data_IF_921634222141
#
_entry.id   IF_921634222141
#
_cell.length_a   1.000
_cell.length_b   1.000
_cell.length_c   1.000
_cell.angle_alpha   90.00
_cell.angle_beta   90.00
_cell.angle_gamma   90.00
#
_symmetry.space_group_name_H-M   'P 1'
#
loop_
_entity.id
_entity.type
_entity.pdbx_description
1 polymer ?
#
# COMPACT_ATOMS: atom_id res chain seq x y z
N UNK A 1 -58.76 43.41 39.90
CA UNK A 1 -57.39 43.35 38.69
C UNK A 1 -56.86 42.71 39.05
N UNK A 2 -56.34 42.63 40.10
CA UNK A 2 -54.64 41.24 40.81
C UNK A 2 -54.82 39.74 40.53
N UNK A 3 -56.33 39.33 41.08
CA UNK A 3 -55.94 38.30 40.82
C UNK A 3 -56.22 37.33 38.89
N UNK A 4 -56.95 38.40 38.26
CA UNK A 4 -56.83 38.03 36.72
C UNK A 4 -55.52 37.99 35.86
N UNK A 5 -54.58 39.03 36.37
CA UNK A 5 -53.36 38.59 36.05
C UNK A 5 -52.26 37.96 37.09
N UNK A 6 -52.84 36.85 38.10
CA UNK A 6 -52.22 36.24 38.46
C UNK A 6 -52.53 34.85 38.00
N UNK A 7 -53.62 34.52 37.41
CA UNK A 7 -54.06 34.01 36.87
C UNK A 7 -53.87 33.95 34.96
N UNK A 8 -53.61 35.11 34.22
CA UNK A 8 -52.68 35.33 32.76
C UNK A 8 -51.40 34.68 33.59
N UNK A 9 -50.76 34.89 34.01
CA UNK A 9 -49.06 34.30 34.72
C UNK A 9 -48.78 33.47 34.73
N UNK A 10 -49.76 32.41 35.45
CA UNK A 10 -49.89 31.28 35.08
C UNK A 10 -50.17 30.61 34.43
N UNK A 11 -50.94 30.89 33.29
CA UNK A 11 -51.30 30.30 32.08
C UNK A 11 -49.98 30.94 31.17
N UNK A 12 -49.38 31.73 31.73
CA UNK A 12 -47.83 32.16 30.65
C UNK A 12 -47.35 31.31 30.69
N UNK A 13 -46.85 30.92 31.92
CA UNK A 13 -45.90 30.01 32.54
C UNK A 13 -45.79 28.54 32.43
N UNK A 14 -47.34 28.48 32.30
CA UNK A 14 -47.40 26.97 32.00
C UNK A 14 -46.81 26.64 30.27
N UNK A 15 -47.39 27.70 29.49
CA UNK A 15 -47.08 27.53 28.27
C UNK A 15 -45.46 27.84 27.64
N UNK A 16 -44.83 28.28 28.27
CA UNK A 16 -43.25 28.71 28.20
C UNK A 16 -43.17 27.02 28.99
N UNK A 17 -42.82 26.68 29.90
CA UNK A 17 -42.71 24.79 30.44
C UNK A 17 -43.37 24.08 29.13
N UNK A 18 -44.33 24.18 28.55
CA UNK A 18 -45.06 22.98 27.53
C UNK A 18 -43.89 23.58 26.25
N UNK A 19 -43.68 24.54 25.73
CA UNK A 19 -42.46 24.82 25.09
C UNK A 19 -41.14 24.43 25.19
N UNK A 20 -40.61 24.68 26.75
CA UNK A 20 -39.26 24.56 26.72
C UNK A 20 -39.01 22.76 26.60
N UNK A 21 -39.86 22.41 27.05
CA UNK A 21 -39.82 20.75 27.15
C UNK A 21 -40.12 20.10 25.47
N UNK A 22 -40.93 20.85 24.84
CA UNK A 22 -40.54 20.35 22.88
C UNK A 22 -39.45 21.13 22.50
N UNK A 23 -38.96 21.81 22.95
CA UNK A 23 -37.44 22.64 22.43
C UNK A 23 -36.82 21.57 22.99
N UNK A 24 -36.51 21.48 24.36
CA UNK A 24 -35.59 20.50 24.68
C UNK A 24 -35.89 19.00 24.14
N UNK A 25 -36.52 18.67 23.68
CA UNK A 25 -36.86 16.91 23.15
C UNK A 25 -36.43 17.10 21.68
N UNK A 26 -36.77 17.57 21.48
CA UNK A 26 -36.41 18.17 19.80
C UNK A 26 -34.29 18.46 18.98
N UNK A 27 -34.78 19.10 20.24
CA UNK A 27 -33.15 19.47 20.36
C UNK A 27 -32.06 18.22 20.61
N UNK A 28 -32.48 17.96 21.89
CA UNK A 28 -31.99 16.45 22.29
C UNK A 28 -32.11 15.40 21.00
N UNK A 29 -33.41 15.08 20.58
CA UNK A 29 -33.37 14.37 19.19
C UNK A 29 -32.76 14.25 17.75
N UNK A 30 -32.57 15.75 17.69
CA UNK A 30 -31.66 16.13 16.48
C UNK A 30 -30.24 15.90 16.74
N UNK A 31 -30.03 16.21 17.94
CA UNK A 31 -28.24 16.24 18.42
C UNK A 31 -28.07 14.72 18.52
N UNK A 32 -28.68 13.80 18.96
CA UNK A 32 -28.42 12.51 18.77
C UNK A 32 -28.24 12.08 17.48
N UNK A 33 -29.25 12.11 16.45
CA UNK A 33 -29.64 11.91 14.92
C UNK A 33 -28.36 12.35 14.34
N UNK A 34 -27.77 13.49 14.57
CA UNK A 34 -26.76 14.30 14.10
C UNK A 34 -25.16 13.46 14.43
N UNK A 35 -25.03 13.39 15.69
CA UNK A 35 -24.07 12.90 16.30
C UNK A 35 -24.18 11.06 15.47
N UNK A 36 -25.32 10.37 15.45
CA UNK A 36 -24.95 9.18 14.87
C UNK A 36 -24.25 9.13 13.59
N UNK A 37 -25.23 10.01 12.36
CA UNK A 37 -24.72 10.37 11.25
C UNK A 37 -23.11 10.92 10.92
N UNK A 38 -22.67 11.99 11.58
CA UNK A 38 -21.43 12.61 12.01
C UNK A 38 -20.36 11.57 11.10
N UNK A 39 -20.19 10.62 11.64
CA UNK A 39 -19.50 8.87 11.34
C UNK A 39 -19.46 8.42 9.79
N UNK A 40 -20.66 9.04 9.80
CA UNK A 40 -21.08 8.34 8.13
C UNK A 40 -21.37 9.47 6.94
N UNK A 41 -20.79 10.50 7.44
CA UNK A 41 -21.01 11.73 5.89
C UNK A 41 -19.84 11.20 5.23
N UNK A 42 -19.53 11.74 4.29
CA UNK A 42 -18.33 11.34 3.21
C UNK A 42 -17.59 12.59 3.50
N UNK A 43 -15.92 12.15 3.63
CA UNK A 43 -14.43 12.70 4.34
C UNK A 43 -14.04 12.97 2.64
N UNK A 44 -14.05 13.86 2.34
CA UNK A 44 -12.79 14.38 1.26
C UNK A 44 -10.47 13.70 1.72
N UNK A 45 -10.61 12.57 1.01
CA UNK A 45 -9.96 11.98 1.47
C UNK A 45 -8.56 13.04 0.30
N UNK A 46 -7.50 13.11 0.63
CA UNK A 46 -6.09 13.57 -0.07
C UNK A 46 -5.12 12.31 -0.27
N UNK A 47 -5.38 11.75 -1.57
CA UNK A 47 -4.23 10.82 -1.93
C UNK A 47 -3.20 11.25 -2.31
N UNK A 48 -1.69 11.14 -1.70
CA UNK A 48 -0.51 10.73 -2.37
C UNK A 48 0.04 9.71 -3.16
N UNK A 49 0.33 9.98 -4.43
CA UNK A 49 0.98 9.39 -5.33
C UNK A 49 2.35 9.89 -5.53
N UNK A 50 3.66 9.02 -5.96
CA UNK A 50 4.90 9.31 -6.64
C UNK A 50 5.61 8.31 -7.76
N UNK A 51 5.70 9.28 -8.84
CA UNK A 51 5.81 8.45 -9.50
C UNK A 51 7.08 8.95 -10.54
N UNK A 52 7.80 7.96 -10.39
CA UNK A 52 9.36 8.03 -10.78
C UNK A 52 9.59 7.08 -11.96
N UNK A 53 10.60 7.67 -12.96
CA UNK A 53 11.80 8.91 -13.00
C UNK A 53 10.61 9.81 -13.55
N UNK A 54 11.15 11.08 -13.00
CA UNK A 54 11.05 12.31 -13.03
C UNK A 54 11.42 13.10 -14.31
N UNK A 55 10.48 14.01 -14.97
CA UNK A 55 11.17 15.00 -15.83
C UNK A 55 12.36 14.15 -17.01
N UNK A 56 11.99 13.02 -17.36
CA UNK A 56 12.64 12.20 -18.25
C UNK A 56 14.46 11.67 -17.70
N UNK A 57 14.39 12.41 -16.35
CA UNK A 57 16.01 11.97 -15.64
C UNK A 57 15.88 10.75 -14.65
N UNK A 58 16.86 9.83 -14.72
CA UNK A 58 17.01 8.90 -13.19
C UNK A 58 17.76 9.35 -12.18
N UNK A 59 17.36 10.55 -11.90
CA UNK A 59 17.55 11.37 -10.48
C UNK A 59 17.45 10.58 -9.29
N UNK A 60 18.17 10.50 -8.17
CA UNK A 60 17.37 9.84 -6.85
C UNK A 60 16.34 10.89 -6.84
N UNK A 61 15.45 10.67 -6.24
CA UNK A 61 13.81 11.02 -4.99
C UNK A 61 13.92 10.89 -3.70
N UNK A 62 13.82 11.79 -3.02
CA UNK A 62 13.74 11.83 -1.42
C UNK A 62 12.40 11.95 -1.62
N UNK A 63 11.63 11.17 -1.02
CA UNK A 63 9.85 11.21 -0.70
C UNK A 63 9.68 10.02 0.89
N UNK A 64 10.03 10.74 2.19
CA UNK A 64 10.01 10.09 3.73
C UNK A 64 8.63 9.68 3.58
N UNK A 65 7.94 9.06 3.62
CA UNK A 65 6.49 8.45 4.06
C UNK A 65 6.79 8.26 5.70
N UNK A 66 5.68 9.25 5.86
CA UNK A 66 5.56 8.74 7.83
C UNK A 66 4.89 7.44 8.27
N UNK A 67 4.14 6.96 7.45
CA UNK A 67 3.65 5.67 7.30
C UNK A 67 4.36 4.81 7.27
N UNK A 68 6.30 5.26 6.99
CA UNK A 68 7.26 4.10 6.41
C UNK A 68 6.46 3.37 5.00
N UNK A 69 5.76 3.14 4.71
CA UNK A 69 5.16 2.15 3.84
C UNK A 69 4.22 2.58 2.97
N UNK A 70 3.79 2.61 1.50
CA UNK A 70 2.74 2.83 0.91
C UNK A 70 2.09 1.49 1.42
N UNK A 71 0.57 2.35 0.69
CA UNK A 71 -0.08 1.26 0.62
C UNK A 71 -0.40 0.24 -0.70
N UNK A 72 0.01 0.56 -1.43
CA UNK A 72 0.44 -0.11 -2.97
C UNK A 72 1.24 0.29 -3.65
N UNK A 73 2.45 -0.17 -4.31
CA UNK A 73 3.83 0.21 -4.62
C UNK A 73 4.20 -0.96 -6.29
N UNK A 74 4.13 -0.13 -7.36
CA UNK A 74 4.17 -0.89 -8.37
C UNK A 74 5.56 -0.61 -9.10
N UNK A 75 6.86 -1.32 -9.51
CA UNK A 75 7.49 -1.07 -10.71
C UNK A 75 7.72 -1.83 -11.64
N UNK A 76 7.95 -1.04 -12.60
CA UNK A 76 8.59 -2.00 -14.10
C UNK A 76 9.76 -1.19 -14.40
N UNK A 77 10.93 -2.23 -14.71
CA UNK A 77 11.84 -2.11 -14.60
C UNK A 77 12.55 -2.93 -16.01
N UNK A 78 12.45 -2.27 -17.03
CA UNK A 78 13.00 -3.16 -18.31
C UNK A 78 14.20 -3.54 -18.21
N UNK A 79 14.42 -4.85 -19.18
CA UNK A 79 15.53 -5.54 -18.60
C UNK A 79 16.92 -5.14 -19.54
N UNK A 80 16.42 -4.35 -20.52
CA UNK A 80 17.72 -3.17 -21.21
C UNK A 80 18.28 -2.57 -20.21
N UNK A 81 18.20 -2.20 -19.11
CA UNK A 81 18.86 -1.34 -17.99
C UNK A 81 19.95 -2.51 -17.42
N UNK A 82 19.75 -3.82 -17.19
CA UNK A 82 20.46 -4.99 -16.92
C UNK A 82 21.46 -5.01 -17.71
N UNK A 83 21.08 -5.09 -18.98
CA UNK A 83 21.84 -4.99 -19.94
C UNK A 83 23.07 -3.94 -20.31
N UNK A 84 22.61 -2.63 -19.94
CA UNK A 84 23.09 -1.58 -20.22
C UNK A 84 24.76 -1.45 -18.65
N UNK A 85 24.32 -2.25 -18.44
CA UNK A 85 25.36 -2.33 -16.50
C UNK A 85 26.23 -2.36 -16.50
N UNK A 86 27.25 -2.39 -16.25
CA UNK A 86 28.91 -2.43 -15.67
C UNK A 86 28.42 -4.24 -15.32
N UNK A 87 29.90 -4.39 -15.93
CA UNK A 87 30.31 -6.51 -15.23
C UNK A 87 29.70 -6.45 -14.07
N UNK A 88 30.21 -5.38 -12.94
CA UNK A 88 30.29 -5.94 -11.87
C UNK A 88 28.83 -5.47 -11.35
N UNK A 89 27.85 -4.86 -12.13
CA UNK A 89 26.61 -4.81 -11.54
C UNK A 89 26.73 -3.45 -10.89
N UNK A 90 25.72 -3.34 -10.19
CA UNK A 90 25.08 -2.46 -9.32
C UNK A 90 23.55 -2.68 -8.70
N UNK A 91 23.23 -1.24 -7.59
CA UNK A 91 21.79 -1.03 -8.03
C UNK A 91 21.00 -0.87 -8.92
N UNK A 92 20.28 -0.94 -9.44
CA UNK A 92 18.67 -1.08 -10.50
C UNK A 92 18.02 0.42 -9.68
N UNK A 93 17.26 -0.32 -8.87
CA UNK A 93 16.73 0.28 -8.02
C UNK A 93 16.71 -0.01 -6.11
N UNK A 94 16.25 1.09 -5.51
CA UNK A 94 16.22 0.90 -4.12
C UNK A 94 15.12 1.72 -3.54
N UNK A 95 14.38 1.61 -2.41
CA UNK A 95 13.55 2.28 -1.65
C UNK A 95 14.72 2.79 -0.75
N UNK A 96 15.24 3.03 -0.57
CA UNK A 96 16.06 3.26 0.46
C UNK A 96 17.72 3.68 -0.17
N UNK A 97 18.36 4.60 0.69
CA UNK A 97 19.68 4.36 -0.07
C UNK A 97 20.55 2.96 0.59
N UNK A 98 21.70 2.66 -0.66
CA UNK A 98 21.98 1.23 -0.38
C UNK A 98 22.85 1.30 1.09
N UNK A 99 23.38 2.05 1.48
CA UNK A 99 24.49 2.27 2.71
C UNK A 99 23.59 3.15 3.53
N UNK A 100 22.31 2.83 3.84
CA UNK A 100 21.82 3.50 4.77
C UNK A 100 21.75 2.61 6.08
N UNK A 101 21.36 2.86 7.42
CA UNK A 101 21.41 1.61 8.45
C UNK A 101 20.52 0.95 8.25
N UNK A 102 20.67 -0.24 8.87
CA UNK A 102 19.81 -1.47 8.50
C UNK A 102 19.05 -1.16 7.02
N UNK A 103 19.16 -0.61 5.96
CA UNK A 103 18.33 -0.89 4.74
C UNK A 103 18.20 -1.57 4.18
N UNK A 104 18.82 -2.84 4.55
CA UNK A 104 18.66 -4.31 4.01
C UNK A 104 17.41 -4.78 3.88
N UNK A 105 17.21 -4.84 6.03
CA UNK A 105 16.12 -5.01 6.23
C UNK A 105 14.57 -4.70 6.40
N UNK A 106 14.89 -3.19 5.67
CA UNK A 106 13.57 -2.33 5.68
C UNK A 106 13.05 -2.07 4.57
N UNK A 107 13.93 -2.34 3.63
CA UNK A 107 13.65 -1.96 2.50
C UNK A 107 13.51 -2.82 1.30
N UNK A 108 12.93 -1.88 0.17
CA UNK A 108 13.46 -3.10 -1.22
C UNK A 108 14.46 -2.88 -1.77
N UNK A 109 14.96 -3.84 -2.32
CA UNK A 109 16.22 -3.25 -3.03
C UNK A 109 15.61 -4.30 -4.76
N UNK A 110 16.42 -4.22 -5.74
CA UNK A 110 17.01 -4.66 -7.43
C UNK A 110 18.15 -4.66 -7.54
N UNK A 111 19.07 -5.12 -7.00
CA UNK A 111 20.66 -5.36 -7.15
C UNK A 111 20.71 -6.75 -8.16
N UNK A 112 22.03 -6.16 -9.31
CA UNK A 112 22.28 -7.28 -10.44
C UNK A 112 24.12 -7.17 -9.94
N UNK A 113 24.16 -8.42 -9.41
CA UNK A 113 25.51 -8.88 -9.56
C UNK A 113 26.24 -9.26 -10.78
N UNK A 114 27.59 -9.81 -10.65
CA UNK A 114 28.06 -10.64 -11.81
C UNK A 114 27.53 -11.75 -12.60
N UNK A 115 26.72 -12.68 -11.62
CA UNK A 115 25.76 -13.68 -11.96
C UNK A 115 24.25 -13.66 -12.08
N UNK A 116 24.30 -12.61 -11.29
CA UNK A 116 22.93 -13.19 -10.58
C UNK A 116 22.00 -11.46 -10.80
N UNK A 117 20.51 -11.45 -10.95
CA UNK A 117 19.74 -10.30 -10.43
C UNK A 117 18.75 -10.70 -9.78
N UNK A 118 18.99 -10.09 -8.21
CA UNK A 118 17.82 -10.45 -7.11
C UNK A 118 17.31 -9.15 -6.74
N UNK A 119 15.93 -9.52 -6.78
CA UNK A 119 14.39 -8.74 -6.21
C UNK A 119 14.67 -9.41 -4.23
N UNK A 120 15.18 -8.51 -3.75
CA UNK A 120 14.93 -8.17 -1.97
C UNK A 120 13.83 -7.31 -1.84
N UNK A 121 13.12 -8.16 -0.65
CA UNK A 121 12.43 -7.19 0.26
C UNK A 121 12.42 -7.44 1.84
N UNK A 122 12.78 -6.33 2.22
CA UNK A 122 13.22 -6.68 4.24
C UNK A 122 13.97 -7.61 4.46
N UNK A 123 15.55 -7.89 4.05
CA UNK A 123 16.34 -8.90 3.82
C UNK A 123 15.94 -10.24 3.27
N UNK A 124 14.59 -10.81 2.62
CA UNK A 124 14.32 -12.28 1.85
C UNK A 124 14.32 -11.59 0.46
N UNK A 125 14.95 -12.76 -0.43
CA UNK A 125 15.33 -12.71 -1.57
C UNK A 125 13.79 -13.38 -2.34
N UNK A 126 13.05 -12.53 -2.99
CA UNK A 126 11.37 -12.63 -3.25
C UNK A 126 11.69 -13.47 -5.16
N UNK A 127 12.67 -12.88 -5.77
CA UNK A 127 12.74 -13.65 -6.93
C UNK A 127 14.09 -13.19 -7.08
N UNK A 128 14.87 -14.50 -7.59
CA UNK A 128 16.88 -14.57 -8.10
C UNK A 128 16.45 -14.70 -9.50
N UNK A 129 16.95 -14.53 -10.49
CA UNK A 129 17.52 -15.14 -11.58
C UNK A 129 19.19 -14.77 -12.30
N UNK A 130 19.28 -15.80 -13.10
CA UNK A 130 20.32 -15.56 -13.81
C UNK A 130 20.48 -14.29 -14.37
N UNK A 131 21.62 -13.44 -14.02
CA UNK A 131 22.21 -12.35 -14.63
C UNK A 131 22.50 -12.65 -16.84
N UNK A 132 22.59 -13.97 -16.88
CA UNK A 132 22.99 -14.71 -18.56
C UNK A 132 21.25 -14.30 -18.78
N UNK A 133 20.28 -14.87 -18.19
CA UNK A 133 18.63 -14.89 -18.90
C UNK A 133 18.68 -13.86 -18.75
N UNK A 134 18.38 -13.05 -18.13
CA UNK A 134 17.83 -11.29 -17.74
C UNK A 134 18.01 -10.66 -18.92
N UNK A 135 20.19 -10.55 -19.36
CA UNK A 135 20.29 -10.28 -20.73
C UNK A 135 19.99 -10.49 -21.80
N UNK A 136 19.10 -11.99 -22.24
CA UNK A 136 18.68 -12.29 -23.07
C UNK A 136 17.56 -11.33 -24.00
N UNK A 137 17.69 -11.57 -24.85
CA UNK A 137 16.39 -11.29 -25.79
C UNK A 137 14.73 -11.56 -25.37
N UNK A 138 14.53 -12.79 -24.58
CA UNK A 138 13.68 -13.20 -24.36
C UNK A 138 12.85 -12.25 -22.31
N UNK A 139 13.79 -11.66 -21.93
CA UNK A 139 13.48 -10.93 -20.69
C UNK A 139 13.30 -9.48 -21.30
N UNK A 140 12.09 -9.06 -21.17
CA UNK A 140 11.36 -7.98 -21.45
C UNK A 140 10.99 -6.96 -19.65
N UNK A 141 10.79 -7.17 -19.31
CA UNK A 141 10.67 -6.37 -18.18
C UNK A 141 11.05 -7.41 -17.01
N UNK A 142 11.26 -6.78 -15.66
CA UNK A 142 10.97 -7.24 -14.29
C UNK A 142 9.95 -6.34 -13.79
N UNK A 143 8.65 -7.07 -13.47
CA UNK A 143 7.40 -6.12 -12.28
C UNK A 143 7.52 -6.28 -11.44
N UNK A 144 7.51 -5.58 -10.56
CA UNK A 144 7.90 -5.83 -8.77
C UNK A 144 6.31 -5.18 -8.78
N UNK A 145 5.25 -5.91 -7.62
CA UNK A 145 4.18 -5.28 -7.14
C UNK A 145 3.80 -5.73 -5.27
N UNK A 146 3.92 -4.90 -4.40
CA UNK A 146 3.94 -4.76 -3.30
C UNK A 146 2.13 -4.18 -2.98
N UNK A 147 1.35 -4.94 -2.35
CA UNK A 147 0.01 -4.67 -1.82
C UNK A 147 -0.26 -5.00 -0.28
N UNK A 148 -1.33 -5.20 -0.29
CA UNK A 148 -1.82 -6.09 1.24
C UNK A 148 -1.93 -7.39 0.98
N UNK A 149 -1.66 -7.81 -0.03
CA UNK A 149 -1.69 -9.14 -0.64
C UNK A 149 -0.43 -10.02 -0.43
N UNK A 150 0.58 -9.30 -0.48
CA UNK A 150 1.54 -9.67 -0.50
C UNK A 150 3.02 -8.76 -1.05
N UNK A 151 4.07 -9.28 -1.31
CA UNK A 151 5.01 -8.39 -2.14
C UNK A 151 5.15 -9.62 -3.38
N UNK A 152 5.49 -9.62 -4.99
CA UNK A 152 5.69 -10.30 -5.95
C UNK A 152 6.41 -9.91 -6.89
N UNK A 153 7.03 -10.18 -7.23
CA UNK A 153 8.38 -9.89 -8.45
C UNK A 153 8.06 -11.22 -9.69
N UNK A 154 8.09 -10.59 -11.05
CA UNK A 154 8.00 -11.35 -12.07
C UNK A 154 9.18 -11.20 -13.05
N UNK A 155 10.02 -11.85 -14.01
CA UNK A 155 10.63 -11.26 -14.90
C UNK A 155 9.72 -11.77 -16.31
N UNK A 156 9.17 -11.53 -16.53
CA UNK A 156 8.24 -11.31 -17.80
C UNK A 156 9.25 -11.94 -19.19
N UNK A 157 8.54 -12.69 -19.85
CA UNK A 157 9.14 -13.50 -20.76
C UNK A 157 10.41 -14.45 -20.49
N UNK A 158 10.86 -14.85 -19.32
CA UNK A 158 11.31 -15.57 -18.87
C UNK A 158 10.83 -16.48 -18.39
N UNK A 159 10.94 -17.84 -18.85
CA UNK A 159 9.63 -18.85 -18.13
C UNK A 159 11.12 -19.82 -16.66
N UNK A 160 10.28 -19.68 -15.61
CA UNK A 160 11.23 -20.29 -14.73
C UNK A 160 11.63 -21.63 -14.96
N UNK A 161 12.44 -22.39 -15.24
CA UNK A 161 13.35 -24.00 -15.57
C UNK A 161 12.66 -24.25 -14.22
N UNK A 162 12.40 -23.92 -13.20
CA UNK A 162 11.86 -24.06 -11.54
C UNK A 162 10.34 -24.08 -11.90
N UNK A 163 9.54 -23.52 -12.54
CA UNK A 163 8.37 -23.53 -12.81
C UNK A 163 8.05 -24.97 -12.61
N UNK A 164 8.78 -26.09 -13.70
CA UNK A 164 8.47 -27.71 -13.24
C UNK A 164 9.36 -28.23 -11.81
N UNK A 165 10.00 -27.09 -10.97
CA UNK A 165 10.55 -27.74 -9.68
C UNK A 165 10.27 -26.42 -8.62
N UNK A 166 9.42 -26.93 -8.08
CA UNK A 166 8.87 -25.75 -6.51
C UNK A 166 9.99 -25.81 -6.10
N UNK A 167 11.27 -24.90 -5.90
CA UNK A 167 11.63 -24.98 -5.11
C UNK A 167 11.26 -25.13 -3.50
N UNK A 168 11.28 -26.54 -3.00
CA UNK A 168 10.52 -27.06 -1.85
C UNK A 168 11.55 -26.09 -1.02
N UNK A 169 11.71 -25.14 -0.46
CA UNK A 169 12.50 -24.66 0.52
C UNK A 169 12.77 -26.21 1.41
N UNK A 170 13.40 -26.20 1.72
CA UNK A 170 13.78 -28.00 2.49
C UNK A 170 13.95 -27.12 4.02
N UNK A 171 12.87 -26.79 5.00
CA UNK A 171 12.87 -27.12 6.15
C UNK A 171 11.42 -27.25 6.62
N UNK A 172 11.14 -28.90 6.57
CA UNK A 172 10.67 -29.20 7.59
C UNK A 172 8.78 -28.70 8.30
N UNK A 173 8.23 -29.43 7.86
CA UNK A 173 6.57 -29.01 8.20
C UNK A 173 5.88 -27.82 7.71
N UNK A 174 4.92 -28.34 6.26
CA UNK A 174 3.50 -28.38 6.51
C UNK A 174 3.20 -28.09 4.93
N UNK A 175 3.23 -29.42 4.56
CA UNK A 175 2.80 -29.39 3.07
C UNK A 175 1.12 -30.17 3.20
N UNK A 176 -0.30 -29.46 3.78
CA UNK A 176 -1.59 -29.59 4.05
C UNK A 176 -2.14 -28.02 3.29
N UNK A 177 -2.75 -28.09 2.56
CA UNK A 177 -4.02 -27.43 1.70
C UNK A 177 -3.24 -26.38 0.94
N UNK A 178 -3.85 -25.54 0.07
CA UNK A 178 -5.03 -26.31 -0.95
C UNK A 178 -5.00 -25.32 -2.15
N UNK A 179 -4.37 -25.65 -3.40
CA UNK A 179 -5.16 -25.75 -4.48
C UNK A 179 -5.94 -24.98 -5.23
N UNK A 180 -5.82 -24.00 -5.84
CA UNK A 180 -6.49 -23.80 -6.99
C UNK A 180 -6.06 -22.34 -7.79
N UNK A 181 -5.58 -22.78 -9.43
CA UNK A 181 -5.48 -21.92 -10.36
C UNK A 181 -4.33 -22.24 -11.62
N UNK A 182 -3.65 -23.34 -11.45
CA UNK A 182 -2.60 -23.26 -12.85
C UNK A 182 -3.74 -24.46 -13.94
N UNK A 183 -4.16 -23.70 -14.67
CA UNK A 183 -4.73 -24.32 -15.99
C UNK A 183 -4.00 -24.31 -16.83
N UNK A 184 -3.53 -26.05 -17.66
CA UNK A 184 -2.59 -25.47 -18.61
C UNK A 184 -3.38 -25.12 -20.00
N UNK A 185 -2.72 -24.52 -20.85
CA UNK A 185 -2.35 -24.18 -22.51
C UNK A 185 -1.02 -23.40 -22.67
#
# INVERSE_FOLDING_TARGET
MTHAAEAAATEAATRDVQLTRWIATIAGLLGFFLSIATPLLPVVQTTATLNWPQQGQLNNVTAPLISQVPVTMTVNVPCTVVRSMPPAGGMVLGTAPKNGKDAALQALFVNVTRDRVDVTDRNVVIASVPRAQVVSPRCQRIEITSSHAGTFATFVGLTDPAAGRCAAVSTIRTCARRSSGCSPT
#
